data_IF_440242028770
#
_entry.id   IF_440242028770
#
_cell.length_a   1.000
_cell.length_b   1.000
_cell.length_c   1.000
_cell.angle_alpha   90.00
_cell.angle_beta   90.00
_cell.angle_gamma   90.00
#
_symmetry.space_group_name_H-M   'P 1'
#
loop_
_entity.id
_entity.type
_entity.pdbx_description
1 polymer ?
#
# COMPACT_ATOMS: atom_id res chain seq x y z
N UNK A 1 7.43 7.64 23.79
CA UNK A 1 6.88 6.32 23.19
C UNK A 1 5.86 6.72 22.01
N UNK A 2 5.37 8.06 21.64
CA UNK A 2 3.74 8.65 20.96
C UNK A 2 4.97 8.73 19.23
N UNK A 3 6.43 9.26 19.49
CA UNK A 3 6.93 9.81 18.75
C UNK A 3 7.85 8.32 17.52
N UNK A 4 8.04 7.27 18.78
CA UNK A 4 8.56 6.32 18.33
C UNK A 4 7.39 5.42 17.59
N UNK A 5 6.32 5.20 18.10
CA UNK A 5 5.26 4.77 17.07
C UNK A 5 4.90 5.32 15.84
N UNK A 6 4.93 6.45 15.94
CA UNK A 6 4.51 7.31 14.56
C UNK A 6 5.54 7.14 13.30
N UNK A 7 7.26 7.11 14.01
CA UNK A 7 7.88 6.45 12.93
C UNK A 7 7.57 5.44 12.62
N UNK A 8 7.55 4.17 13.13
CA UNK A 8 6.89 2.62 12.94
C UNK A 8 5.98 2.74 11.74
N UNK A 9 4.98 3.68 12.14
CA UNK A 9 3.90 3.60 11.32
C UNK A 9 4.11 4.30 9.56
N UNK A 10 5.12 5.18 9.68
CA UNK A 10 5.89 5.66 8.97
C UNK A 10 6.80 4.47 8.01
N UNK A 11 7.48 3.69 8.71
CA UNK A 11 7.98 2.24 8.30
C UNK A 11 7.27 1.51 7.65
N UNK A 12 6.03 1.47 8.12
CA UNK A 12 5.15 0.08 7.45
C UNK A 12 4.27 0.59 5.70
N UNK A 13 4.11 2.07 6.03
CA UNK A 13 3.81 3.12 4.94
C UNK A 13 5.35 2.73 3.98
N UNK A 14 6.22 2.73 3.66
CA UNK A 14 7.48 2.32 3.43
C UNK A 14 7.38 0.72 2.66
N UNK A 15 7.01 0.09 3.43
CA UNK A 15 7.03 -1.45 3.01
C UNK A 15 6.09 -1.21 1.79
N UNK A 16 4.31 -0.96 2.39
CA UNK A 16 3.65 -1.38 1.30
C UNK A 16 4.39 -0.26 -0.37
N UNK A 17 5.05 -0.04 -0.30
CA UNK A 17 5.73 1.34 -1.16
C UNK A 17 6.39 -0.19 -2.18
N UNK A 18 7.70 -0.47 -0.83
CA UNK A 18 8.24 -1.69 -1.51
C UNK A 18 8.15 -2.68 -2.29
N UNK A 19 6.35 -3.16 -1.12
CA UNK A 19 6.17 -4.43 -1.99
C UNK A 19 5.14 -4.03 -3.15
N UNK A 20 4.82 -2.79 -3.71
CA UNK A 20 4.28 -2.50 -4.90
C UNK A 20 5.30 -2.13 -5.69
N UNK A 21 6.41 -2.03 -5.61
CA UNK A 21 7.30 -1.67 -6.39
C UNK A 21 7.91 -2.96 -7.30
N UNK A 22 8.98 -3.95 -6.14
CA UNK A 22 9.69 -4.87 -6.35
C UNK A 22 9.41 -6.02 -6.43
N UNK A 23 7.91 -6.29 -5.86
CA UNK A 23 7.54 -7.82 -5.48
C UNK A 23 6.69 -8.27 -6.60
N UNK A 24 6.89 -9.07 -7.12
CA UNK A 24 6.21 -10.01 -8.68
C UNK A 24 5.22 -10.42 -7.99
N UNK A 25 3.52 -10.34 -8.86
CA UNK A 25 2.55 -9.94 -8.58
C UNK A 25 2.18 -11.36 -8.53
N UNK A 26 3.13 -12.43 -8.69
CA UNK A 26 2.60 -14.33 -8.08
C UNK A 26 2.70 -14.28 -6.87
N UNK A 27 3.70 -13.59 -5.78
CA UNK A 27 3.96 -13.78 -4.63
C UNK A 27 3.49 -13.02 -3.78
N UNK A 28 2.36 -12.01 -4.48
CA UNK A 28 1.37 -10.94 -3.62
C UNK A 28 0.26 -11.96 -4.15
N UNK A 29 -0.49 -12.12 -4.69
CA UNK A 29 -1.62 -13.30 -5.30
C UNK A 29 -1.89 -14.28 -4.51
N UNK A 30 -0.48 -15.14 -4.42
CA UNK A 30 -0.70 -16.24 -3.67
C UNK A 30 -0.60 -16.10 -2.00
N UNK A 31 -0.72 -14.98 -1.96
CA UNK A 31 -0.84 -14.73 -0.17
C UNK A 31 -2.74 -15.21 -0.17
N UNK A 32 -2.83 -16.25 0.65
CA UNK A 32 -4.34 -16.70 0.81
C UNK A 32 -5.14 -15.49 1.17
N UNK A 33 -4.77 -14.77 2.07
CA UNK A 33 -5.57 -13.49 2.79
C UNK A 33 -5.79 -12.64 1.49
N UNK A 34 -5.17 -12.22 0.28
CA UNK A 34 -5.63 -11.24 -0.65
C UNK A 34 -6.35 -11.28 -1.53
N UNK A 35 -7.43 -12.45 -1.44
CA UNK A 35 -8.68 -13.07 -2.28
C UNK A 35 -9.42 -11.95 -2.74
N UNK A 36 -10.11 -11.23 -1.24
CA UNK A 36 -11.14 -10.29 -1.59
C UNK A 36 -10.68 -9.10 -2.72
N UNK A 37 -9.52 -8.49 -2.45
CA UNK A 37 -8.64 -7.38 -3.04
C UNK A 37 -8.41 -7.89 -4.60
N UNK A 38 -7.98 -9.00 -4.59
CA UNK A 38 -7.80 -9.60 -6.23
C UNK A 38 -9.57 -9.47 -6.87
N UNK A 39 -10.84 -10.41 -6.08
CA UNK A 39 -11.62 -10.40 -6.80
C UNK A 39 -12.03 -8.96 -7.31
N UNK A 40 -12.14 -7.66 -6.41
CA UNK A 40 -12.58 -6.19 -6.59
C UNK A 40 -11.13 -5.68 -7.32
N UNK A 41 -9.95 -6.12 -8.13
CA UNK A 41 -8.84 -6.09 -9.37
C UNK A 41 -9.97 -6.31 -10.46
N UNK A 42 -10.24 -7.70 -10.07
CA UNK A 42 -10.50 -8.28 -11.57
C UNK A 42 -12.12 -7.19 -12.11
N UNK A 43 -12.84 -7.34 -11.26
CA UNK A 43 -13.67 -6.62 -11.50
C UNK A 43 -13.99 -5.41 -11.91
N UNK A 44 -12.38 -4.38 -11.66
CA UNK A 44 -12.09 -3.22 -11.92
C UNK A 44 -11.57 -3.70 -13.48
N UNK A 45 -10.72 -4.33 -13.60
CA UNK A 45 -9.81 -5.06 -14.70
C UNK A 45 -10.77 -5.09 -16.00
N UNK A 46 -12.49 -5.80 -15.66
CA UNK A 46 -12.97 -6.05 -16.96
C UNK A 46 -13.75 -4.41 -16.72
N UNK A 47 -14.34 -3.44 -16.24
CA UNK A 47 -14.61 -2.12 -16.22
C UNK A 47 -13.61 -1.39 -17.03
N UNK A 48 -12.42 -1.49 -16.82
CA UNK A 48 -11.57 -0.42 -16.98
C UNK A 48 -10.38 -0.82 -17.82
N UNK A 49 -10.10 -1.90 -18.17
CA UNK A 49 -9.42 -2.60 -19.25
C UNK A 49 -7.65 -2.15 -18.73
N UNK A 50 -7.83 -2.06 -17.35
CA UNK A 50 -6.54 -2.18 -16.72
C UNK A 50 -5.85 -3.46 -16.07
N UNK A 51 -5.07 -3.51 -16.38
CA UNK A 51 -4.38 -5.07 -16.27
C UNK A 51 -3.79 -5.58 -14.08
N UNK A 52 -5.02 -6.18 -13.67
CA UNK A 52 -5.44 -6.13 -11.80
C UNK A 52 -3.80 -6.47 -11.53
N UNK A 53 -3.19 -6.33 -12.23
CA UNK A 53 -1.61 -6.31 -11.60
C UNK A 53 -0.74 -5.04 -11.30
N UNK A 54 -0.89 -4.36 -12.83
CA UNK A 54 -1.00 -2.73 -12.53
C UNK A 54 -1.70 -2.15 -11.62
N UNK A 55 -2.50 -2.30 -11.09
CA UNK A 55 -3.86 -1.53 -10.61
C UNK A 55 -3.11 -2.02 -9.05
N UNK A 56 -2.80 -3.51 -8.67
CA UNK A 56 -2.18 -3.39 -7.68
C UNK A 56 -1.15 -2.73 -6.81
N UNK A 57 -0.24 -3.05 -7.74
CA UNK A 57 1.05 -2.07 -7.79
C UNK A 57 1.19 -0.60 -7.71
N UNK A 58 0.22 0.01 -8.31
CA UNK A 58 -0.12 1.17 -8.22
C UNK A 58 -0.85 1.57 -6.47
N UNK A 59 -2.25 0.85 -6.81
CA UNK A 59 -3.23 1.05 -5.34
C UNK A 59 -1.85 0.86 -4.33
N UNK A 60 -0.84 -0.31 -3.59
CA UNK A 60 0.15 -0.23 -2.86
C UNK A 60 1.05 0.57 -2.86
N UNK A 61 1.64 1.12 -4.10
CA UNK A 61 2.30 2.53 -4.10
C UNK A 61 1.56 3.89 -3.63
N UNK A 62 0.73 4.11 -3.88
CA UNK A 62 -0.55 5.20 -3.71
C UNK A 62 -0.81 4.85 -2.45
N UNK A 63 -1.47 3.90 -1.64
CA UNK A 63 -1.61 3.31 -0.11
C UNK A 63 -0.08 3.96 0.82
N UNK A 64 0.75 3.33 0.51
CA UNK A 64 1.97 3.56 1.24
C UNK A 64 2.50 4.71 1.22
N UNK A 65 1.91 5.61 0.16
CA UNK A 65 2.51 6.96 0.31
C UNK A 65 1.41 7.29 0.82
N UNK A 66 0.75 7.62 0.96
CA UNK A 66 -0.74 8.71 1.30
C UNK A 66 -0.04 8.27 2.82
N UNK A 67 -0.40 7.30 3.42
CA UNK A 67 -0.15 6.98 4.93
C UNK A 67 1.12 7.33 5.18
N UNK A 68 2.55 7.02 4.40
CA UNK A 68 3.40 7.97 5.07
C UNK A 68 3.53 8.96 5.62
N UNK A 69 2.88 10.08 4.20
CA UNK A 69 2.71 11.24 4.40
C UNK A 69 1.77 12.21 5.31
N UNK A 70 0.57 11.20 5.41
CA UNK A 70 -0.24 11.74 6.73
C UNK A 70 0.20 10.75 8.35
N UNK A 71 1.12 9.85 8.35
CA UNK A 71 2.03 10.13 9.64
C UNK A 71 2.91 11.08 9.68
N UNK A 72 3.74 11.40 8.84
CA UNK A 72 4.67 12.51 8.42
C UNK A 72 4.05 13.65 9.23
N UNK A 73 2.85 13.57 8.62
CA UNK A 73 1.95 15.47 8.80
C UNK A 73 1.78 15.24 10.79
N UNK A 74 0.84 14.15 11.02
CA UNK A 74 1.36 13.71 12.38
C UNK A 74 2.41 14.13 13.71
N UNK A 75 3.38 13.45 13.31
CA UNK A 75 4.29 13.62 13.41
C UNK A 75 4.88 15.07 13.70
N UNK A 76 4.75 16.06 12.60
CA UNK A 76 5.06 17.30 12.85
C UNK A 76 4.38 18.15 13.65
N UNK A 77 2.98 17.92 13.38
CA UNK A 77 1.90 18.62 14.35
C UNK A 77 2.01 17.91 15.92
N UNK A 78 2.62 16.74 16.49
CA UNK A 78 3.09 16.63 17.40
C UNK A 78 4.60 16.95 18.17
N UNK A 79 5.35 17.51 17.36
CA UNK A 79 6.39 17.76 17.21
C UNK A 79 6.63 20.05 17.58
N UNK A 80 5.53 20.46 17.02
CA UNK A 80 5.33 21.38 16.91
C UNK A 80 4.29 21.98 17.94
#
# INVERSE_FOLDING_TARGET
MAVVIICCMILVGLIFIYGGWKRPYDEISSAPDIWIVEILFVIIEKFFKISAEKLMRISLMVFGTVWSLFFLCVLITHAY
#
